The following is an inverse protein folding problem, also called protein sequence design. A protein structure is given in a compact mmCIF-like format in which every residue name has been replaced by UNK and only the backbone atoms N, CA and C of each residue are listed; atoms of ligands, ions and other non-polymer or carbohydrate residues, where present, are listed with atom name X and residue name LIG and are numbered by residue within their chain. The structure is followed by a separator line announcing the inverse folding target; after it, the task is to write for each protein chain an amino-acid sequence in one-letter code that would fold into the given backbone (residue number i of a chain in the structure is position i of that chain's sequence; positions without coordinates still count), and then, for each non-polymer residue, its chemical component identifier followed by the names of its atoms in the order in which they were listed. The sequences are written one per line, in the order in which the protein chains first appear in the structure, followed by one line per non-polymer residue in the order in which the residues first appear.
data_IF_734117371457
#
_entry.id   IF_734117371457
#
_cell.length_a   1.000
_cell.length_b   1.000
_cell.length_c   1.000
_cell.angle_alpha   90.00
_cell.angle_beta   90.00
_cell.angle_gamma   90.00
#
_symmetry.space_group_name_H-M   'P 1'
#
loop_
_entity.id
_entity.type
_entity.pdbx_description
1 polymer ?
#
# COMPACT_ATOMS: atom_id res chain seq x y z
N UNK A 1 -9.00 -28.51 -14.58
CA UNK A 1 -9.24 -28.32 -16.33
C UNK A 1 -8.38 -27.05 -16.53
N UNK A 2 -8.00 -27.19 -17.84
CA UNK A 2 -6.68 -25.95 -18.19
C UNK A 2 -7.52 -24.71 -18.20
N UNK A 3 -7.26 -23.76 -18.00
CA UNK A 3 -7.61 -22.42 -18.02
C UNK A 3 -8.06 -22.49 -19.45
N UNK A 4 -8.78 -21.72 -20.48
CA UNK A 4 -9.29 -21.69 -21.62
C UNK A 4 -8.93 -20.33 -21.76
N UNK A 5 -8.06 -20.55 -23.10
CA UNK A 5 -7.04 -19.28 -23.87
C UNK A 5 -8.03 -18.84 -25.17
N UNK A 6 -8.04 -17.63 -25.24
CA UNK A 6 -9.15 -16.98 -26.41
C UNK A 6 -8.17 -15.93 -27.22
N UNK A 7 -7.83 -15.75 -28.40
CA UNK A 7 -7.01 -14.92 -28.56
C UNK A 7 -8.42 -13.84 -29.59
N UNK A 8 -8.25 -12.06 -29.02
CA UNK A 8 -8.54 -11.75 -30.18
C UNK A 8 -7.23 -10.24 -30.07
N UNK A 9 -6.57 -10.69 -30.66
CA UNK A 9 -5.54 -9.98 -31.37
C UNK A 9 -5.03 -8.72 -31.90
N UNK A 10 -4.33 -8.29 -31.60
CA UNK A 10 -4.68 -6.56 -32.23
C UNK A 10 -4.67 -6.77 -33.52
N UNK A 11 -5.46 -5.88 -34.42
CA UNK A 11 -5.34 -5.46 -35.97
C UNK A 11 -3.72 -4.74 -36.04
N UNK A 12 -3.08 -6.01 -37.39
CA UNK A 12 -2.20 -5.80 -38.11
C UNK A 12 -1.42 -3.65 -38.02
N UNK A 13 -2.77 -3.43 -38.78
CA UNK A 13 -2.43 -1.67 -38.72
C UNK A 13 -1.76 -0.88 -37.75
N UNK A 14 -2.02 -1.53 -36.11
CA UNK A 14 -1.41 -1.18 -34.99
C UNK A 14 -0.37 -1.82 -34.79
N UNK A 15 0.78 -2.41 -35.48
CA UNK A 15 1.87 -3.56 -34.71
C UNK A 15 2.44 -2.07 -34.69
N UNK A 16 3.44 -0.86 -35.50
CA UNK A 16 4.09 -0.21 -35.15
C UNK A 16 3.77 0.95 -33.54
N UNK A 17 2.47 0.59 -33.45
CA UNK A 17 2.37 1.26 -32.02
C UNK A 17 2.60 0.30 -30.75
N UNK A 18 1.69 -1.11 -31.00
CA UNK A 18 1.53 -1.92 -30.41
C UNK A 18 2.76 -2.93 -29.59
N UNK A 19 3.17 -3.48 -30.73
CA UNK A 19 4.28 -4.75 -30.84
C UNK A 19 5.07 -4.45 -32.13
N UNK A 20 5.79 -3.40 -32.05
CA UNK A 20 6.28 -2.96 -33.46
C UNK A 20 7.77 -3.90 -33.91
N UNK A 21 8.34 -4.73 -32.71
CA UNK A 21 9.28 -5.75 -33.14
C UNK A 21 9.05 -7.19 -32.66
N UNK A 22 9.53 -7.94 -33.79
CA UNK A 22 9.71 -9.40 -33.29
C UNK A 22 10.08 -9.62 -31.91
N UNK A 23 9.83 -10.67 -31.65
CA UNK A 23 10.59 -11.32 -30.04
C UNK A 23 10.92 -12.70 -30.73
N UNK A 24 11.69 -13.03 -29.86
CA UNK A 24 12.14 -14.73 -29.46
C UNK A 24 12.15 -14.38 -27.78
N UNK A 25 11.33 -15.04 -27.41
CA UNK A 25 10.79 -14.71 -25.94
C UNK A 25 11.92 -15.49 -24.91
N UNK A 26 12.03 -14.98 -23.97
CA UNK A 26 13.37 -15.66 -23.03
C UNK A 26 12.79 -15.63 -21.14
N UNK A 27 11.91 -14.98 -21.28
CA UNK A 27 11.37 -14.99 -19.85
C UNK A 27 9.51 -14.78 -19.93
N UNK A 28 9.10 -14.46 -18.91
CA UNK A 28 7.53 -14.09 -18.43
C UNK A 28 7.65 -13.34 -17.44
N UNK A 29 6.93 -12.20 -17.83
CA UNK A 29 6.55 -11.25 -16.51
C UNK A 29 4.83 -10.96 -16.67
N UNK A 30 5.21 -10.92 -14.78
CA UNK A 30 3.93 -11.60 -14.18
C UNK A 30 3.25 -9.92 -13.65
N UNK A 31 2.05 -9.55 -14.01
CA UNK A 31 1.65 -8.26 -14.10
C UNK A 31 0.48 -8.10 -13.13
N UNK A 32 -0.36 -7.08 -12.58
CA UNK A 32 -1.51 -7.05 -11.90
C UNK A 32 -2.25 -5.62 -12.53
N UNK A 33 -3.37 -5.59 -12.89
CA UNK A 33 -4.24 -5.15 -14.01
C UNK A 33 -4.32 -3.21 -12.96
N UNK A 34 -4.66 -3.21 -11.73
CA UNK A 34 -4.64 -2.33 -10.64
C UNK A 34 -6.33 -1.61 -11.30
N UNK A 35 -7.14 -2.92 -11.62
CA UNK A 35 -8.36 -2.84 -11.95
C UNK A 35 -9.31 -3.79 -11.63
N UNK A 36 -10.64 -3.63 -11.61
CA UNK A 36 -12.02 -4.27 -11.36
C UNK A 36 -11.92 -5.12 -12.78
N UNK A 37 -11.47 -4.93 -14.18
CA UNK A 37 -12.20 -5.14 -15.23
C UNK A 37 -11.84 -6.86 -15.50
N UNK A 38 -12.50 -7.42 -16.22
CA UNK A 38 -12.51 -8.92 -17.26
C UNK A 38 -11.53 -8.77 -18.07
N UNK A 39 -10.91 -10.22 -18.00
CA UNK A 39 -9.36 -10.25 -19.18
C UNK A 39 -10.13 -9.84 -20.47
N UNK A 40 -10.84 -10.25 -21.06
CA UNK A 40 -11.75 -9.67 -22.26
C UNK A 40 -12.08 -7.58 -22.41
N UNK A 41 -12.09 -7.42 -21.09
CA UNK A 41 -12.14 -5.76 -21.19
C UNK A 41 -10.62 -4.81 -21.17
N UNK A 42 -9.65 -5.30 -20.45
CA UNK A 42 -8.42 -5.32 -20.93
C UNK A 42 -8.29 -5.19 -22.09
N UNK A 43 -8.45 -6.73 -22.38
CA UNK A 43 -7.72 -6.31 -24.48
C UNK A 43 -8.63 -5.69 -24.87
N UNK A 44 -10.06 -6.05 -25.32
CA UNK A 44 -10.32 -4.77 -25.73
C UNK A 44 -9.82 -3.06 -25.58
N UNK A 45 -9.86 -2.91 -24.62
CA UNK A 45 -9.07 -1.78 -24.31
C UNK A 45 -7.89 -1.65 -24.94
N UNK A 46 -7.09 -2.14 -24.53
CA UNK A 46 -5.46 -2.22 -25.07
C UNK A 46 -5.48 -2.42 -26.47
N UNK A 47 -6.18 -3.10 -27.45
CA UNK A 47 -6.03 -3.41 -28.99
C UNK A 47 -6.70 -2.28 -29.25
N UNK A 48 -8.06 -1.18 -28.93
CA UNK A 48 -9.20 -0.80 -29.45
C UNK A 48 -8.00 0.90 -28.87
N UNK A 49 -7.09 1.04 -28.13
CA UNK A 49 -6.49 3.06 -28.03
C UNK A 49 -5.30 2.76 -29.07
N UNK A 50 -4.19 3.60 -29.26
CA UNK A 50 -3.35 4.49 -30.09
C UNK A 50 -2.50 4.58 -29.19
N UNK A 51 -2.57 4.11 -27.50
CA UNK A 51 -0.87 4.43 -26.72
C UNK A 51 0.31 3.38 -27.18
N UNK A 52 1.28 3.53 -27.04
CA UNK A 52 2.42 2.74 -26.59
C UNK A 52 2.39 1.79 -25.36
N UNK A 53 1.32 1.41 -24.90
CA UNK A 53 1.32 0.02 -23.76
C UNK A 53 0.22 -1.01 -23.92
N UNK A 54 1.03 -2.02 -24.20
CA UNK A 54 0.32 -3.07 -24.31
C UNK A 54 1.35 -4.43 -23.35
N UNK A 55 0.66 -5.38 -23.07
CA UNK A 55 0.29 -6.87 -23.10
C UNK A 55 0.24 -7.65 -24.05
N UNK A 56 0.80 -9.12 -23.36
CA UNK A 56 0.64 -9.82 -24.56
C UNK A 56 -1.03 -10.99 -24.14
N UNK A 57 -1.13 -10.92 -22.86
CA UNK A 57 -2.06 -11.70 -22.68
C UNK A 57 -2.90 -11.01 -20.73
N UNK A 58 -3.76 -11.06 -20.69
CA UNK A 58 -4.86 -10.46 -19.84
C UNK A 58 -5.56 -12.31 -18.94
N UNK A 59 -5.48 -12.52 -17.94
CA UNK A 59 -6.31 -13.67 -17.27
C UNK A 59 -6.87 -13.24 -16.32
N UNK A 60 -8.34 -13.75 -16.13
CA UNK A 60 -10.02 -13.40 -15.53
C UNK A 60 -9.66 -14.90 -14.33
N UNK A 61 -11.10 -14.36 -13.89
CA UNK A 61 -11.34 -15.63 -12.56
C UNK A 61 -12.15 -17.19 -13.67
N UNK A 62 -12.53 -17.01 -15.43
CA UNK A 62 -12.75 -17.40 -16.04
C UNK A 62 -12.13 -17.75 -16.97
N UNK A 63 -11.49 -17.44 -17.66
CA UNK A 63 -10.59 -17.35 -19.08
C UNK A 63 -9.09 -16.15 -19.27
N UNK A 64 -8.63 -16.75 -20.04
CA UNK A 64 -7.31 -15.70 -20.96
C UNK A 64 -7.58 -15.74 -21.49
N UNK A 65 -6.97 -14.08 -22.28
CA UNK A 65 -7.69 -13.53 -23.76
C UNK A 65 -6.02 -13.23 -24.13
N UNK A 66 -5.83 -13.24 -25.30
CA UNK A 66 -4.26 -12.91 -26.14
C UNK A 66 -4.91 -11.74 -26.79
N UNK A 67 -3.92 -10.86 -26.26
CA UNK A 67 -4.32 -9.16 -27.32
C UNK A 67 -2.93 -9.13 -28.12
N UNK A 68 -1.98 -9.41 -27.83
CA UNK A 68 -0.60 -9.18 -28.41
C UNK A 68 -0.13 -11.08 -28.70
N UNK A 69 0.33 -11.19 -30.30
CA UNK A 69 1.13 -12.16 -30.60
C UNK A 69 2.36 -12.52 -29.77
N UNK A 70 2.67 -13.67 -29.73
CA UNK A 70 3.87 -14.00 -28.64
C UNK A 70 5.58 -13.74 -28.94
N UNK A 71 5.29 -13.84 -30.54
CA UNK A 71 6.21 -13.45 -31.21
C UNK A 71 6.65 -11.87 -31.29
N UNK A 72 5.93 -11.26 -31.01
CA UNK A 72 6.36 -9.88 -31.08
C UNK A 72 6.30 -9.25 -29.36
N UNK A 73 7.18 -8.08 -29.24
CA UNK A 73 7.31 -7.34 -28.30
C UNK A 73 6.09 -6.92 -27.56
N UNK A 74 5.76 -6.32 -26.41
CA UNK A 74 4.57 -5.57 -25.74
C UNK A 74 5.24 -4.66 -25.36
N UNK A 75 4.82 -3.52 -24.69
CA UNK A 75 5.30 -2.15 -24.52
C UNK A 75 4.56 -2.30 -22.26
N UNK A 76 4.98 -3.16 -21.85
CA UNK A 76 4.87 -3.03 -20.21
C UNK A 76 5.45 -3.45 -18.87
N UNK A 77 6.81 -3.13 -19.39
CA UNK A 77 8.17 -3.72 -18.47
C UNK A 77 8.62 -2.09 -17.80
N UNK A 78 8.18 -1.04 -18.77
CA UNK A 78 8.90 0.18 -18.08
C UNK A 78 10.18 0.32 -18.38
N UNK A 79 10.87 -0.57 -19.00
CA UNK A 79 12.55 -0.48 -19.24
C UNK A 79 13.23 -0.17 -21.02
N UNK A 80 11.84 1.08 -21.67
CA UNK A 80 12.25 1.10 -22.48
C UNK A 80 12.82 -0.22 -23.74
N UNK A 81 13.73 0.06 -24.53
CA UNK A 81 14.01 -0.86 -25.29
C UNK A 81 15.09 -2.45 -24.38
N UNK A 82 14.83 -2.23 -23.22
CA UNK A 82 15.29 -3.01 -22.27
C UNK A 82 14.52 -4.56 -22.46
N UNK A 83 15.32 -5.80 -21.80
CA UNK A 83 14.96 -6.84 -22.12
C UNK A 83 13.61 -6.92 -21.72
N UNK A 84 12.92 -6.48 -20.44
CA UNK A 84 11.21 -6.70 -20.11
C UNK A 84 11.02 -6.50 -20.96
N UNK A 85 10.15 -5.02 -21.95
CA UNK A 85 9.84 -5.22 -23.30
C UNK A 85 10.34 -6.21 -24.27
N UNK A 86 11.26 -6.23 -24.33
CA UNK A 86 11.96 -6.69 -25.49
C UNK A 86 12.09 -8.37 -25.87
N UNK A 87 12.09 -9.09 -24.43
CA UNK A 87 12.09 -10.47 -24.43
C UNK A 87 11.49 -11.22 -23.70
N UNK A 88 10.09 -10.41 -22.73
CA UNK A 88 9.28 -11.26 -22.22
C UNK A 88 7.71 -11.30 -22.76
N UNK A 89 7.37 -12.53 -22.21
CA UNK A 89 6.24 -12.22 -22.43
C UNK A 89 5.27 -11.65 -21.38
N UNK A 90 4.24 -10.96 -21.65
CA UNK A 90 3.37 -10.33 -20.28
C UNK A 90 1.76 -10.20 -19.91
N UNK A 91 2.37 -10.94 -18.69
CA UNK A 91 0.34 -11.76 -18.28
C UNK A 91 0.18 -10.61 -17.31
N UNK A 92 -0.87 -10.18 -17.62
CA UNK A 92 -1.60 -9.51 -16.67
C UNK A 92 -2.91 -10.12 -15.91
N UNK A 93 -3.27 -9.86 -14.54
CA UNK A 93 -4.14 -10.89 -13.61
C UNK A 93 -4.78 -9.69 -13.16
N UNK A 94 -6.12 -9.96 -13.82
CA UNK A 94 -7.16 -9.09 -13.60
C UNK A 94 -8.01 -9.17 -11.99
N UNK A 95 -8.75 -8.11 -12.00
CA UNK A 95 -9.14 -7.83 -10.37
C UNK A 95 -8.33 -7.21 -9.31
N UNK A 96 -7.35 -7.37 -9.17
CA UNK A 96 -6.22 -7.04 -7.82
C UNK A 96 -6.64 -5.30 -7.58
N UNK A 97 -7.16 -4.71 -8.09
CA UNK A 97 -7.63 -3.36 -7.43
C UNK A 97 -8.45 -4.03 -6.37
N UNK A 98 -10.05 -4.39 -6.66
CA UNK A 98 -10.46 -4.90 -4.99
C UNK A 98 -10.62 -6.39 -4.69
N UNK A 99 -9.38 -7.46 -5.31
CA UNK A 99 -9.25 -8.72 -4.77
C UNK A 99 -10.34 -9.52 -4.76
N UNK A 100 -10.34 -10.31 -3.53
CA UNK A 100 -11.08 -11.50 -3.74
C UNK A 100 -11.29 -12.53 -4.26
N UNK A 101 -12.46 -13.48 -4.27
CA UNK A 101 -12.63 -14.42 -4.85
C UNK A 101 -12.51 -14.65 -6.46
N UNK A 102 -12.54 -13.71 -7.16
CA UNK A 102 -12.22 -13.42 -8.57
C UNK A 102 -10.67 -13.22 -9.04
N UNK A 103 -10.11 -12.20 -8.02
CA UNK A 103 -8.51 -12.04 -7.94
C UNK A 103 -8.00 -13.78 -7.56
N UNK A 104 -8.17 -14.30 -7.05
CA UNK A 104 -7.95 -15.95 -6.58
C UNK A 104 -8.02 -16.88 -7.93
N UNK A 105 -9.08 -16.78 -8.26
CA UNK A 105 -9.49 -17.49 -9.09
C UNK A 105 -8.46 -16.87 -10.42
N UNK A 106 -8.20 -15.76 -10.77
CA UNK A 106 -7.60 -14.87 -11.80
C UNK A 106 -6.07 -15.49 -11.11
N UNK A 107 -5.93 -15.69 -10.55
CA UNK A 107 -4.02 -15.77 -9.97
C UNK A 107 -4.19 -17.11 -10.57
N UNK A 108 -4.62 -18.00 -9.67
CA UNK A 108 -4.89 -19.78 -9.81
C UNK A 108 -4.86 -19.76 -11.43
N UNK A 109 -5.54 -18.98 -12.21
CA UNK A 109 -5.36 -19.48 -13.87
C UNK A 109 -4.22 -18.90 -14.35
N UNK A 110 -3.58 -17.60 -14.21
CA UNK A 110 -2.56 -17.50 -14.59
C UNK A 110 -1.59 -18.16 -13.94
N UNK A 111 -1.56 -18.43 -12.84
CA UNK A 111 -0.22 -19.78 -12.54
C UNK A 111 -0.45 -20.71 -13.40
N UNK A 112 -1.66 -21.55 -13.66
CA UNK A 112 -1.45 -22.88 -14.44
C UNK A 112 -1.53 -22.32 -16.31
N UNK A 113 -1.40 -21.27 -16.39
CA UNK A 113 -1.36 -20.64 -17.70
C UNK A 113 0.29 -20.53 -17.84
N UNK A 114 0.75 -19.79 -16.80
CA UNK A 114 2.38 -19.84 -17.03
C UNK A 114 2.97 -21.20 -16.82
N UNK A 115 2.95 -22.13 -15.72
CA UNK A 115 3.12 -23.50 -15.82
C UNK A 115 2.84 -24.18 -17.16
N UNK A 116 1.29 -24.21 -17.95
CA UNK A 116 2.17 -24.41 -19.56
C UNK A 116 2.75 -24.17 -20.49
N UNK A 117 2.95 -22.55 -20.03
CA UNK A 117 3.73 -22.11 -20.87
C UNK A 117 5.31 -22.06 -20.65
N UNK A 118 5.99 -22.29 -19.57
CA UNK A 118 7.20 -22.67 -19.09
C UNK A 118 7.19 -24.43 -19.64
N UNK A 119 6.36 -25.02 -19.27
CA UNK A 119 6.56 -26.95 -20.08
C UNK A 119 6.76 -26.79 -21.35
N UNK A 120 5.84 -26.21 -22.19
CA UNK A 120 5.88 -26.26 -23.54
C UNK A 120 7.44 -25.46 -24.03
N UNK A 121 7.99 -24.89 -23.67
CA UNK A 121 9.40 -24.06 -23.55
C UNK A 121 10.19 -24.72 -23.21
N UNK A 122 9.93 -25.73 -22.16
CA UNK A 122 11.46 -26.42 -21.64
C UNK A 122 12.05 -25.23 -20.04
N UNK A 123 11.41 -24.45 -20.12
CA UNK A 123 11.83 -23.42 -19.21
C UNK A 123 11.67 -24.03 -17.73
N UNK A 124 13.01 -23.07 -17.05
CA UNK A 124 12.54 -23.47 -15.55
C UNK A 124 11.79 -21.99 -14.55
N UNK A 125 11.22 -22.39 -13.51
CA UNK A 125 10.85 -21.21 -13.13
C UNK A 125 11.63 -20.21 -12.66
N UNK A 126 12.77 -19.93 -12.50
CA UNK A 126 13.87 -18.92 -12.90
C UNK A 126 13.27 -17.96 -13.72
N UNK A 127 12.86 -18.24 -15.40
CA UNK A 127 12.16 -17.72 -16.35
C UNK A 127 10.91 -16.64 -15.59
N UNK A 128 10.14 -16.83 -14.65
CA UNK A 128 9.08 -15.91 -14.10
C UNK A 128 9.36 -15.11 -13.32
N UNK A 129 9.54 -13.68 -13.87
CA UNK A 129 9.78 -12.28 -13.60
C UNK A 129 8.37 -11.60 -12.68
N UNK A 130 8.42 -10.85 -12.35
CA UNK A 130 7.56 -9.55 -12.10
C UNK A 130 7.90 -8.51 -12.36
N UNK A 131 6.98 -7.50 -12.92
CA UNK A 131 7.72 -6.18 -13.51
C UNK A 131 8.29 -5.02 -12.39
N UNK A 132 8.34 -5.37 -11.35
CA UNK A 132 9.24 -4.94 -10.43
C UNK A 132 10.41 -4.97 -10.51
N UNK A 133 10.74 -6.22 -11.53
CA UNK A 133 12.19 -6.73 -11.54
C UNK A 133 12.92 -5.94 -13.15
N UNK A 134 12.37 -5.36 -13.88
CA UNK A 134 12.55 -4.52 -14.67
C UNK A 134 12.50 -3.28 -14.09
N UNK A 135 11.90 -2.55 -13.71
CA UNK A 135 11.71 -1.01 -13.17
C UNK A 135 11.85 -0.58 -12.07
N UNK A 136 11.57 -1.81 -10.73
CA UNK A 136 11.02 -1.00 -9.82
C UNK A 136 9.93 -0.66 -9.42
N UNK A 137 9.10 -0.79 -10.26
CA UNK A 137 7.27 -0.17 -10.02
C UNK A 137 6.84 -1.71 -9.06
N UNK A 138 6.16 -1.83 -8.12
CA UNK A 138 5.34 -1.91 -7.27
C UNK A 138 4.57 -2.63 -8.05
N UNK A 139 4.57 -3.76 -8.86
CA UNK A 139 3.92 -4.60 -9.75
C UNK A 139 4.83 -5.89 -9.44
N UNK A 140 3.79 -7.08 -9.62
CA UNK A 140 2.29 -7.43 -9.40
C UNK A 140 2.19 -7.22 -8.09
N UNK A 141 1.13 -5.65 -7.57
CA UNK A 141 0.50 -5.46 -5.82
C UNK A 141 0.48 -6.48 -5.44
N UNK A 142 -0.65 -7.07 -5.32
CA UNK A 142 -1.54 -7.89 -5.15
C UNK A 142 -0.79 -9.29 -4.76
N UNK A 143 -0.24 -9.75 -5.56
CA UNK A 143 0.28 -10.82 -5.83
C UNK A 143 1.52 -10.87 -5.03
N UNK A 144 1.93 -9.72 -5.08
CA UNK A 144 3.72 -9.45 -4.26
C UNK A 144 3.19 -9.38 -2.54
N UNK A 145 1.86 -8.55 -2.36
CA UNK A 145 1.36 -8.45 -0.79
C UNK A 145 1.30 -9.78 -0.44
N UNK A 146 0.17 -10.29 -1.60
CA UNK A 146 0.17 -12.38 -1.16
C UNK A 146 1.15 -12.81 -0.88
N UNK A 147 2.22 -12.47 -1.18
CA UNK A 147 3.73 -13.38 -1.13
C UNK A 147 4.41 -13.87 -2.33
N UNK A 148 5.46 -13.23 -3.16
CA UNK A 148 5.89 -13.83 -4.78
C UNK A 148 6.54 -15.34 -4.64
N UNK A 149 6.92 -15.74 -3.72
CA UNK A 149 7.65 -16.91 -3.30
C UNK A 149 6.45 -18.01 -3.76
N UNK A 150 5.24 -17.39 -2.87
CA UNK A 150 3.81 -18.48 -2.57
C UNK A 150 3.42 -18.60 -4.13
N UNK A 151 3.07 -17.38 -4.62
CA UNK A 151 2.78 -17.48 -6.38
C UNK A 151 3.54 -18.53 -7.15
N UNK A 152 5.46 -18.50 -6.85
CA UNK A 152 6.02 -18.91 -7.60
C UNK A 152 5.85 -20.73 -7.28
N UNK A 153 5.53 -20.88 -6.03
CA UNK A 153 5.17 -22.40 -5.94
C UNK A 153 3.88 -23.27 -6.37
N UNK A 154 3.18 -21.93 -6.42
CA UNK A 154 1.89 -22.38 -7.03
C UNK A 154 2.00 -22.62 -8.26
N UNK A 155 2.61 -21.94 -9.61
CA UNK A 155 2.98 -22.32 -10.78
C UNK A 155 3.79 -23.66 -11.04
N UNK A 156 5.03 -24.11 -9.80
CA UNK A 156 5.57 -24.80 -9.97
C UNK A 156 4.99 -26.18 -9.58
N UNK A 157 3.90 -26.36 -8.37
CA UNK A 157 3.25 -27.11 -8.40
C UNK A 157 2.20 -27.59 -9.93
N UNK A 158 1.67 -26.34 -10.41
CA UNK A 158 0.98 -26.98 -12.05
C UNK A 158 1.67 -27.43 -12.96
N UNK A 159 3.49 -27.07 -12.63
CA UNK A 159 4.58 -27.60 -13.11
C UNK A 159 4.57 -28.95 -13.15
N UNK A 160 4.46 -29.50 -12.08
CA UNK A 160 4.50 -30.82 -11.83
C UNK A 160 3.43 -31.85 -11.66
N UNK A 161 2.70 -31.06 -11.91
CA UNK A 161 1.21 -32.24 -12.35
C UNK A 161 0.85 -32.38 -10.66
N UNK A 162 1.10 -31.80 -9.65
CA UNK A 162 0.56 -31.84 -8.36
C UNK A 162 -0.84 -30.82 -8.12
N UNK A 163 -1.16 -31.31 -7.69
CA UNK A 163 -2.67 -30.26 -7.09
C UNK A 163 -1.72 -29.16 -6.49
N UNK A 164 -2.22 -27.91 -6.94
CA UNK A 164 -1.99 -26.74 -6.60
C UNK A 164 -2.35 -26.37 -4.66
N UNK A 165 -1.49 -25.85 -3.96
CA UNK A 165 -1.60 -25.64 -2.59
C UNK A 165 -3.57 -25.23 -2.84
N UNK A 166 -3.86 -25.70 -1.74
CA UNK A 166 -5.46 -24.91 -2.00
C UNK A 166 -5.42 -23.26 -1.06
N UNK A 167 -5.68 -22.68 -2.06
CA UNK A 167 -5.77 -21.11 -1.08
C UNK A 167 -6.66 -21.08 0.08
N UNK A 168 -5.81 -21.86 1.26
CA UNK A 168 -6.43 -21.33 2.44
C UNK A 168 -5.76 -19.75 2.21
N UNK A 169 -6.61 -19.04 2.25
CA UNK A 169 -6.04 -17.95 3.58
C UNK A 169 -5.32 -18.20 4.11
N UNK A 170 -4.01 -18.43 3.65
CA UNK A 170 -2.89 -18.21 5.04
C UNK A 170 -3.31 -16.45 5.58
N UNK A 171 -3.20 -16.54 6.94
CA UNK A 171 -3.95 -15.33 7.77
C UNK A 171 -2.39 -14.17 6.78
N UNK A 172 -3.24 -13.10 5.76
CA UNK A 172 -2.85 -11.94 5.51
C UNK A 172 -1.13 -11.91 6.43
N UNK A 173 -0.38 -11.60 5.74
CA UNK A 173 0.93 -10.91 6.69
C UNK A 173 0.72 -10.26 7.65
N UNK A 174 0.36 -10.30 9.19
CA UNK A 174 -0.82 -9.69 10.16
C UNK A 174 -0.14 -8.15 9.42
N UNK A 175 -1.72 -7.61 9.24
CA UNK A 175 -1.45 -6.54 8.94
C UNK A 175 -0.84 -5.28 9.55
N UNK A 176 0.33 -4.42 9.51
CA UNK A 176 1.56 -4.28 10.22
C UNK A 176 0.96 -3.33 11.43
N UNK A 177 0.79 -4.20 12.21
CA UNK A 177 -0.40 -3.14 13.31
C UNK A 177 0.56 -1.67 14.00
N UNK A 178 0.18 -1.01 13.31
CA UNK A 178 0.83 0.31 13.84
C UNK A 178 0.22 0.42 15.13
N UNK A 179 0.86 0.49 16.16
CA UNK A 179 0.70 1.42 17.38
C UNK A 179 1.12 2.48 17.39
N UNK A 180 0.49 3.19 17.98
CA UNK A 180 0.84 4.80 18.49
C UNK A 180 1.25 4.82 20.42
N UNK A 181 2.37 5.10 20.46
CA UNK A 181 2.50 5.15 22.25
C UNK A 181 2.69 6.55 22.34
N UNK A 182 2.19 7.42 23.26
CA UNK A 182 2.26 8.48 23.51
C UNK A 182 2.45 9.08 25.05
N UNK A 183 2.80 10.16 25.54
CA UNK A 183 2.86 10.57 27.02
C UNK A 183 3.00 11.77 27.11
N UNK A 184 2.26 12.58 28.06
CA UNK A 184 2.43 13.93 28.13
C UNK A 184 2.99 14.28 29.78
N UNK A 185 3.83 15.94 29.54
CA UNK A 185 4.15 16.52 30.56
C UNK A 185 3.16 17.24 30.76
N UNK A 186 2.74 17.42 32.34
CA UNK A 186 1.83 18.59 32.99
C UNK A 186 2.53 19.66 33.48
N UNK A 187 1.68 20.30 33.59
CA UNK A 187 2.22 21.47 34.30
C UNK A 187 3.10 21.23 36.02
N UNK A 188 4.33 21.91 36.43
CA UNK A 188 5.20 21.35 37.24
C UNK A 188 6.37 20.43 36.54
N UNK A 189 6.35 20.28 35.61
CA UNK A 189 7.13 19.60 34.55
C UNK A 189 7.16 18.04 34.84
N UNK A 190 6.37 17.28 35.05
CA UNK A 190 6.31 16.36 35.60
C UNK A 190 5.65 15.20 34.24
N UNK A 191 6.37 14.76 33.83
CA UNK A 191 6.37 13.40 33.09
C UNK A 191 5.18 12.04 33.12
N UNK A 192 4.25 11.63 32.42
CA UNK A 192 3.33 10.43 32.78
C UNK A 192 3.91 9.88 32.07
N UNK A 193 3.35 8.26 32.59
CA UNK A 193 3.80 6.77 31.87
C UNK A 193 3.31 6.90 30.37
N UNK A 194 3.73 6.51 29.88
CA UNK A 194 3.14 5.95 28.17
C UNK A 194 2.05 5.47 27.77
N UNK A 195 0.97 5.70 27.06
CA UNK A 195 -0.57 5.10 26.96
C UNK A 195 -0.10 4.82 25.64
N UNK A 196 -0.73 3.54 25.09
CA UNK A 196 -0.61 2.69 24.10
C UNK A 196 -2.08 2.86 22.97
N UNK A 197 -2.38 3.20 22.14
CA UNK A 197 -3.33 3.53 21.27
C UNK A 197 -5.01 4.19 22.12
N UNK A 198 -5.71 2.88 22.23
CA UNK A 198 -7.08 3.70 23.37
C UNK A 198 -7.13 2.82 24.56
N UNK A 199 -5.83 2.25 25.56
CA UNK A 199 -5.99 1.32 26.23
C UNK A 199 -6.21 2.30 27.87
N UNK A 200 -5.56 3.67 27.18
CA UNK A 200 -6.30 5.00 27.84
C UNK A 200 -5.68 6.17 27.84
N UNK A 201 -5.95 7.05 28.09
CA UNK A 201 -5.72 8.81 27.82
C UNK A 201 -3.98 9.40 28.83
N UNK A 202 -3.71 10.18 27.80
CA UNK A 202 -2.58 10.46 28.69
C UNK A 202 -2.71 12.31 29.46
N UNK A 203 -2.78 12.17 30.98
CA UNK A 203 -3.39 13.44 31.26
C UNK A 203 -3.83 13.21 32.56
N UNK A 204 -4.03 14.32 33.15
CA UNK A 204 -4.52 14.02 34.61
C UNK A 204 -5.85 15.05 34.20
N UNK A 205 -7.25 14.88 35.76
CA UNK A 205 -8.18 15.83 35.36
C UNK A 205 -7.44 17.21 35.80
N UNK A 206 -7.58 18.02 35.28
CA UNK A 206 -7.96 19.00 35.95
C UNK A 206 -6.49 19.80 35.96
N UNK A 207 -5.01 18.93 35.53
CA UNK A 207 -3.67 19.43 35.37
C UNK A 207 -3.38 19.71 33.78
N UNK A 208 -3.02 21.01 33.49
CA UNK A 208 -2.63 21.05 32.36
C UNK A 208 -1.20 20.58 31.62
N UNK A 209 -1.85 20.42 30.02
CA UNK A 209 -0.70 19.54 29.50
C UNK A 209 0.19 20.83 29.12
N UNK A 210 1.78 20.39 29.23
CA UNK A 210 2.27 21.44 29.30
C UNK A 210 3.82 20.77 27.81
N UNK A 211 3.90 19.56 28.01
CA UNK A 211 4.56 18.73 27.12
C UNK A 211 3.60 17.57 26.39
N UNK A 212 3.87 17.07 25.13
CA UNK A 212 3.49 15.67 24.44
C UNK A 212 4.85 14.84 23.87
N UNK A 213 4.81 14.04 23.82
CA UNK A 213 5.99 12.57 23.13
C UNK A 213 5.21 11.89 22.32
N UNK A 214 5.40 11.40 21.38
CA UNK A 214 4.46 10.02 20.24
C UNK A 214 5.76 9.51 19.89
N UNK A 215 5.80 8.28 19.58
CA UNK A 215 6.45 7.51 19.14
C UNK A 215 5.08 5.93 18.35
N UNK A 216 5.58 5.70 17.15
CA UNK A 216 4.94 5.17 16.35
C UNK A 216 6.03 3.30 16.00
N UNK A 217 5.50 2.12 15.79
CA UNK A 217 6.16 1.15 15.68
C UNK A 217 6.22 0.68 14.22
N UNK A 218 6.53 -0.59 13.86
CA UNK A 218 6.46 -1.13 12.15
C UNK A 218 7.12 -0.58 10.93
N UNK A 219 7.84 0.36 11.35
CA UNK A 219 8.22 1.11 10.18
C UNK A 219 7.71 2.55 9.83
N UNK A 220 6.48 2.47 10.40
CA UNK A 220 5.72 4.07 10.38
C UNK A 220 6.48 4.96 11.00
N UNK A 221 6.22 6.26 10.46
CA UNK A 221 7.12 7.39 11.51
C UNK A 221 6.20 8.48 11.66
N UNK A 222 6.24 9.21 12.92
CA UNK A 222 5.05 10.43 12.78
C UNK A 222 6.22 12.03 13.07
N UNK A 223 5.29 12.85 12.63
CA UNK A 223 5.45 14.11 13.16
C UNK A 223 4.45 14.37 14.01
N UNK A 224 4.52 15.58 14.94
CA UNK A 224 3.65 16.34 15.21
C UNK A 224 4.00 17.61 15.76
N UNK A 225 3.17 18.63 16.28
CA UNK A 225 3.41 20.09 16.74
C UNK A 225 2.14 20.56 17.75
N UNK A 226 2.51 21.15 18.57
CA UNK A 226 1.57 21.68 19.31
C UNK A 226 1.33 23.73 18.84
N UNK A 227 0.19 23.98 19.30
CA UNK A 227 -0.31 25.27 19.86
C UNK A 227 -0.19 25.88 21.21
N UNK A 228 0.21 26.18 21.73
CA UNK A 228 0.05 27.02 22.99
C UNK A 228 -1.59 27.86 23.56
N UNK A 229 -1.51 27.85 24.76
CA UNK A 229 -3.01 28.42 24.46
C UNK A 229 -3.21 30.12 24.97
N UNK A 230 -1.56 30.12 25.13
CA UNK A 230 -1.20 32.11 24.71
C UNK A 230 -0.97 31.99 22.95
N UNK A 231 -0.98 31.06 22.46
CA UNK A 231 -0.65 31.18 20.93
C UNK A 231 -0.03 31.14 19.98
N UNK A 232 1.10 30.45 20.86
CA UNK A 232 2.81 30.21 20.24
C UNK A 232 2.19 29.40 19.70
N UNK A 233 3.01 29.13 18.29
CA UNK A 233 2.90 27.22 17.53
C UNK A 233 4.71 27.64 17.74
N UNK A 234 5.06 26.02 18.00
CA UNK A 234 5.95 25.32 17.91
C UNK A 234 6.43 24.52 16.60
N UNK A 235 7.06 23.97 16.15
CA UNK A 235 7.87 23.88 15.18
C UNK A 235 7.70 22.06 15.25
N UNK A 236 7.11 21.56 14.54
CA UNK A 236 7.09 19.78 14.32
C UNK A 236 8.60 19.25 14.60
N UNK A 237 7.85 17.87 15.44
CA UNK A 237 8.96 17.05 16.46
C UNK A 237 8.76 15.91 15.34
N UNK A 238 9.55 14.68 15.25
CA UNK A 238 9.62 13.29 14.82
C UNK A 238 10.26 12.79 16.24
N UNK A 239 10.84 12.96 17.25
CA UNK A 239 10.97 12.49 18.29
C UNK A 239 10.41 12.08 19.19
N UNK A 240 10.52 11.15 20.50
CA UNK A 240 10.42 10.86 21.22
C UNK A 240 11.37 10.54 22.86
N UNK A 241 11.57 11.28 23.08
CA UNK A 241 12.73 12.09 24.26
C UNK A 241 12.46 12.55 24.64
N UNK A 242 11.92 13.10 26.44
CA UNK A 242 12.18 13.94 26.97
C UNK A 242 13.27 14.93 27.36
N UNK A 243 14.45 14.35 27.18
CA UNK A 243 15.98 14.90 27.25
C UNK A 243 16.10 15.89 26.16
N UNK A 244 15.77 15.62 24.60
CA UNK A 244 15.81 16.33 23.93
C UNK A 244 14.89 17.65 23.30
N UNK A 245 15.21 18.83 24.04
CA UNK A 245 14.29 19.79 24.48
C UNK A 245 14.28 20.45 22.86
N UNK A 246 15.06 20.05 21.20
CA UNK A 246 14.65 20.44 20.07
C UNK A 246 13.98 19.48 19.22
N UNK A 247 14.02 17.81 19.28
CA UNK A 247 13.12 16.82 18.49
C UNK A 247 12.51 15.98 19.23
N UNK A 248 12.33 16.17 20.55
CA UNK A 248 12.35 15.07 21.72
C UNK A 248 11.38 14.63 21.79
N UNK A 249 10.49 16.28 21.93
CA UNK A 249 8.34 16.18 22.30
C UNK A 249 8.32 17.81 21.77
N UNK A 250 7.01 17.47 21.71
CA UNK A 250 6.52 19.35 21.33
C UNK A 250 6.46 19.92 22.89
N UNK A 251 6.60 21.22 23.10
CA UNK A 251 6.27 22.39 24.17
C UNK A 251 7.15 22.27 24.73
N UNK A 252 6.93 23.33 25.87
CA UNK A 252 8.23 24.17 26.21
C UNK A 252 8.35 23.67 28.11
N UNK A 253 7.55 22.65 28.09
CA UNK A 253 7.40 22.64 29.92
C UNK A 253 7.18 23.18 31.07
N UNK A 254 6.17 24.35 29.82
CA UNK A 254 5.85 25.87 30.86
C UNK A 254 4.40 25.88 30.80
N UNK A 255 4.41 26.21 29.37
CA UNK A 255 3.11 27.11 28.83
C UNK A 255 2.25 25.58 28.22
N UNK A 256 0.79 25.93 28.55
CA UNK A 256 -0.17 24.94 28.62
C UNK A 256 -0.41 24.89 27.14
N UNK A 257 -0.62 23.48 26.80
CA UNK A 257 -1.14 23.22 25.16
C UNK A 257 -2.46 23.57 25.31
N UNK A 258 -2.68 23.92 23.66
CA UNK A 258 -4.14 23.98 23.22
C UNK A 258 -4.56 23.66 22.14
N UNK A 259 -3.79 23.54 21.17
CA UNK A 259 -3.81 22.81 20.00
C UNK A 259 -2.51 21.36 20.23
N UNK A 260 -2.64 20.59 19.36
CA UNK A 260 -2.53 19.61 19.25
C UNK A 260 -1.94 18.94 16.89
N UNK A 261 -1.30 18.74 16.45
CA UNK A 261 -1.20 18.67 15.01
C UNK A 261 -0.35 17.62 14.84
N UNK A 262 -0.85 15.91 14.42
CA UNK A 262 -0.39 14.97 13.96
C UNK A 262 -0.24 14.70 12.76
N UNK A 263 1.09 13.83 12.32
CA UNK A 263 0.45 13.19 10.49
C UNK A 263 1.67 12.12 10.94
N UNK A 264 0.63 11.04 10.24
CA UNK A 264 1.19 9.63 10.64
C UNK A 264 1.85 9.33 8.77
N UNK A 265 2.98 8.91 9.24
CA UNK A 265 3.66 8.30 7.58
C UNK A 265 3.94 6.84 7.83
N UNK A 266 2.47 6.00 7.21
CA UNK A 266 2.75 4.85 7.15
C UNK A 266 2.82 4.14 5.90
N UNK A 267 4.03 3.01 6.25
CA UNK A 267 4.52 2.41 5.23
C UNK A 267 3.39 2.21 4.17
N UNK A 268 2.47 1.84 4.31
CA UNK A 268 1.43 1.05 2.96
C UNK A 268 0.48 2.32 2.46
N UNK A 269 0.85 3.60 3.36
CA UNK A 269 -0.23 4.91 2.80
C UNK A 269 -1.65 4.52 3.23
N UNK A 270 -1.75 3.78 4.21
CA UNK A 270 -3.10 3.42 4.36
C UNK A 270 -3.97 3.36 5.44
N UNK A 271 -3.02 4.11 6.21
CA UNK A 271 -3.42 3.83 7.84
C UNK A 271 -2.59 5.60 8.23
N UNK A 272 -4.00 5.89 9.04
CA UNK A 272 -4.11 7.80 9.82
C UNK A 272 -3.84 7.46 11.20
N UNK A 273 -2.85 8.56 11.82
CA UNK A 273 -3.45 8.85 13.27
C UNK A 273 -4.91 9.27 13.50
N UNK A 274 -5.69 8.72 14.12
CA UNK A 274 -6.41 9.52 14.97
C UNK A 274 -6.13 9.97 16.23
N UNK A 275 -6.78 10.94 16.91
CA UNK A 275 -6.12 11.80 17.99
C UNK A 275 -7.55 13.09 18.74
N UNK A 276 -7.70 12.74 19.84
CA UNK A 276 -8.24 13.86 20.76
C UNK A 276 -8.14 14.89 21.91
N UNK A 277 -8.65 16.21 22.03
CA UNK A 277 -8.33 16.27 23.48
C UNK A 277 -9.06 16.59 24.05
N UNK A 278 -8.91 16.81 25.80
CA UNK A 278 -10.31 17.49 26.30
C UNK A 278 -9.47 18.65 26.82
N UNK A 279 -10.64 19.64 26.62
CA UNK A 279 -10.08 20.92 27.61
C UNK A 279 -10.52 20.81 29.03
N UNK A 280 -9.88 21.32 30.21
CA UNK A 280 -9.40 21.26 31.34
C UNK A 280 -10.91 21.33 31.65
N UNK A 281 -11.07 19.83 32.53
CA UNK A 281 -12.26 20.00 33.49
C UNK A 281 -13.15 19.44 32.49
N UNK A 282 -13.37 18.99 31.26
CA UNK A 282 -14.69 18.76 30.56
C UNK A 282 -14.10 17.97 29.86
N UNK A 283 -15.24 17.22 28.67
CA UNK A 283 -15.07 16.20 27.77
C UNK A 283 -14.68 16.34 26.53
N UNK A 284 -14.43 15.15 26.01
CA UNK A 284 -13.47 15.34 24.59
C UNK A 284 -14.12 16.35 23.41
N UNK A 285 -13.32 16.55 22.88
CA UNK A 285 -13.65 16.92 21.69
C UNK A 285 -14.12 16.24 20.11
N UNK A 286 -14.70 16.43 19.28
CA UNK A 286 -14.00 15.46 18.26
C UNK A 286 -13.31 15.07 17.72
N UNK A 287 -12.69 14.06 17.32
CA UNK A 287 -11.10 13.55 16.80
C UNK A 287 -10.81 13.94 15.65
N UNK A 288 -9.42 14.56 15.34
CA UNK A 288 -8.53 14.92 14.54
C UNK A 288 -7.96 14.12 13.93
N UNK A 289 -8.07 13.38 12.38
CA UNK A 289 -7.40 12.71 11.40
C UNK A 289 -6.76 13.06 10.96
N UNK A 290 -4.95 12.77 11.29
CA UNK A 290 -3.33 13.82 10.38
C UNK A 290 -4.13 15.02 10.87
N UNK A 291 -3.78 15.90 9.68
CA UNK A 291 -4.26 17.08 9.58
C UNK A 291 -5.06 17.74 8.38
N UNK A 292 -5.96 16.71 8.69
CA UNK A 292 -7.11 16.94 7.34
C UNK A 292 -8.14 17.73 7.84
N UNK A 293 -8.54 18.50 6.28
CA UNK A 293 -9.47 19.76 6.73
C UNK A 293 -11.01 19.43 6.41
N UNK A 294 -10.92 18.23 5.60
CA UNK A 294 -12.72 17.82 5.78
C UNK A 294 -13.55 17.06 6.49
N UNK A 295 -14.59 16.52 6.14
CA UNK A 295 -15.95 16.42 6.78
C UNK A 295 -15.48 16.51 8.53
N UNK A 296 -15.70 18.01 8.77
CA UNK A 296 -16.09 18.94 9.97
C UNK A 296 -14.52 19.13 10.98
N UNK A 297 -13.56 18.31 10.43
CA UNK A 297 -12.14 19.05 10.67
C UNK A 297 -11.71 20.14 10.59
N UNK A 298 -10.32 20.74 10.98
CA UNK A 298 -10.06 22.06 10.79
C UNK A 298 -8.07 21.38 10.73
N UNK A 299 -7.95 20.69 11.26
CA UNK A 299 -6.68 20.21 10.88
C UNK A 299 -5.72 20.05 12.40
N UNK A 300 -6.26 20.11 13.08
CA UNK A 300 -5.86 20.48 14.45
C UNK A 300 -6.76 19.06 15.74
N UNK A 301 -6.75 18.96 16.94
CA UNK A 301 -7.12 18.68 17.81
C UNK A 301 -6.96 19.83 19.19
N UNK A 302 -8.13 20.69 19.50
CA UNK A 302 -8.26 21.50 20.38
C UNK A 302 -8.74 22.76 20.04
N UNK A 303 -8.63 24.31 20.59
CA UNK A 303 -8.99 25.35 20.59
C UNK A 303 -8.72 26.12 21.11
N UNK A 304 -8.02 27.27 20.36
CA UNK A 304 -7.02 28.34 20.62
C UNK A 304 -7.23 29.02 21.67
N UNK A 305 -6.64 29.64 22.90
CA UNK A 305 -6.61 29.74 23.69
C UNK A 305 -7.46 28.99 25.08
N UNK A 306 -7.74 27.81 24.66
CA UNK A 306 -8.29 26.81 25.51
C UNK A 306 -7.10 25.40 25.86
N UNK A 307 -7.11 25.30 27.19
CA UNK A 307 -5.77 24.58 27.78
C UNK A 307 -6.58 23.30 27.65
N UNK A 308 -5.49 21.98 27.48
CA UNK A 308 -6.20 20.74 27.75
C UNK A 308 -5.40 19.95 28.79
N UNK A 309 -6.16 19.02 29.40
CA UNK A 309 -6.11 18.52 30.38
C UNK A 309 -5.72 17.03 29.93
N UNK A 310 -6.32 16.70 28.78
CA UNK A 310 -6.44 14.91 28.55
C UNK A 310 -5.83 14.97 26.64
N UNK A 311 -4.84 13.96 26.43
CA UNK A 311 -4.55 13.64 24.77
C UNK A 311 -5.31 12.41 24.84
N UNK A 312 -5.60 11.87 23.61
CA UNK A 312 -6.09 10.06 23.18
C UNK A 312 -5.52 10.58 21.84
N UNK A 313 -4.63 9.48 21.89
CA UNK A 313 -4.09 8.78 20.17
C UNK A 313 -4.83 7.02 19.63
N UNK A 314 -4.52 7.01 18.47
CA UNK A 314 -4.78 5.63 17.82
C UNK A 314 -4.38 5.36 16.62
N UNK A 315 -4.45 4.51 15.94
CA UNK A 315 -4.05 4.51 14.72
C UNK A 315 -5.20 3.42 13.73
N UNK A 316 -5.95 3.85 12.55
CA UNK A 316 -6.95 3.51 12.18
C UNK A 316 -6.31 2.95 10.68
#
# INVERSE_FOLDING_TARGET
MAVNVRQLLVSGSKYNIKCPYQMVADTITVHNTYNDATAENEVKYMIGNNNQVSFHIAVDDKEAVQGIPFDRNAWHAGDGNGRGNRNSIAVEICYSKSGGDRFVKAERNAAELIAGMLKERGWGIDRVKKHQDWSGKYCPHRTLDMGWQRFLDMVASFMNGAEPPAYTEEPSKPALQIDVEYAVMIEGGRTLPFVKNMEDYAGLPGKKIVGIAMRVNNGASIKYRITTANGKTYPFVTGCNWSDGVNGYAGDGRNAIAKIECYLYSPNSDKYIFYKVAPVGRGYYPPQRDMDKGNGMDGYAGVSGTAIDKFQAWIE
#
